data_IF_738292740167
#
_entry.id   IF_738292740167
#
_cell.length_a   1.000
_cell.length_b   1.000
_cell.length_c   1.000
_cell.angle_alpha   90.00
_cell.angle_beta   90.00
_cell.angle_gamma   90.00
#
_symmetry.space_group_name_H-M   'P 1'
#
loop_
_entity.id
_entity.type
_entity.pdbx_description
1 polymer ?
#
# COMPACT_ATOMS: atom_id res chain seq x y z
N UNK A 1 8.68 8.97 -15.22
CA UNK A 1 7.29 8.33 -14.40
C UNK A 1 7.06 7.68 -14.20
N UNK A 2 7.41 6.49 -15.07
CA UNK A 2 7.52 5.02 -14.98
C UNK A 2 7.65 4.38 -13.36
N UNK A 3 8.99 5.05 -12.89
CA UNK A 3 9.15 4.64 -11.70
C UNK A 3 8.31 4.82 -10.79
N UNK A 4 7.99 6.48 -10.92
CA UNK A 4 6.80 6.98 -9.42
C UNK A 4 5.70 6.49 -9.67
N UNK A 5 4.80 5.45 -10.70
CA UNK A 5 3.97 4.90 -10.84
C UNK A 5 4.05 3.60 -9.92
N UNK A 6 5.03 2.75 -10.50
CA UNK A 6 5.92 1.36 -9.98
C UNK A 6 5.55 1.21 -8.40
N UNK A 7 6.40 2.35 -7.43
CA UNK A 7 6.13 3.27 -6.49
C UNK A 7 5.10 3.44 -5.54
N UNK A 8 4.45 3.82 -6.27
CA UNK A 8 2.88 4.27 -5.69
C UNK A 8 1.90 3.15 -5.52
N UNK A 9 2.09 1.95 -6.63
CA UNK A 9 1.65 0.95 -6.75
C UNK A 9 2.16 -0.19 -5.54
N UNK A 10 3.20 -0.12 -5.35
CA UNK A 10 3.65 -0.87 -4.61
C UNK A 10 3.45 -0.26 -2.99
N UNK A 11 3.38 0.70 -2.71
CA UNK A 11 2.87 1.28 -1.50
C UNK A 11 1.45 1.13 -1.41
N UNK A 12 0.41 1.05 -2.25
CA UNK A 12 -0.42 0.48 -2.29
C UNK A 12 -0.76 -0.48 -1.67
N UNK A 13 -0.16 -1.41 -2.25
CA UNK A 13 -0.26 -2.76 -2.26
C UNK A 13 0.50 -3.37 -0.91
N UNK A 14 1.75 -2.80 -0.61
CA UNK A 14 2.12 -3.20 1.10
C UNK A 14 1.58 -2.95 2.12
N UNK A 15 0.75 -2.11 1.91
CA UNK A 15 -0.38 -1.04 3.19
C UNK A 15 -1.36 -2.03 3.65
N UNK A 16 -2.03 -2.11 2.39
CA UNK A 16 -3.60 -3.45 2.61
C UNK A 16 -2.79 -4.82 2.87
N UNK A 17 -1.95 -5.56 2.34
CA UNK A 17 -1.64 -6.57 2.99
C UNK A 17 -0.81 -6.47 4.37
N UNK A 18 -0.17 -5.16 5.02
CA UNK A 18 0.32 -5.07 6.19
C UNK A 18 -1.16 -5.21 7.25
N UNK A 19 -2.37 -4.22 6.75
CA UNK A 19 -3.71 -4.12 7.41
C UNK A 19 -4.02 -5.72 7.65
N UNK A 20 -3.98 -6.18 6.79
CA UNK A 20 -4.94 -7.86 7.17
C UNK A 20 -3.68 -8.71 7.74
N UNK A 21 -2.47 -8.67 7.79
CA UNK A 21 -1.41 -8.88 8.65
C UNK A 21 -1.47 -8.52 10.05
N UNK A 22 -1.82 -7.32 10.08
CA UNK A 22 -1.72 -7.15 11.96
C UNK A 22 -3.39 -7.77 12.31
N UNK A 23 -4.14 -7.60 11.56
CA UNK A 23 -5.57 -8.38 11.69
C UNK A 23 -5.15 -10.11 12.30
N UNK A 24 -4.85 -11.04 11.05
CA UNK A 24 -4.02 -12.39 11.34
C UNK A 24 -3.16 -12.25 12.85
N UNK A 25 -2.49 -11.43 12.75
CA UNK A 25 -1.59 -11.48 14.15
C UNK A 25 -1.96 -11.40 15.43
N UNK A 26 -3.19 -9.82 15.70
CA UNK A 26 -4.49 -10.34 16.46
C UNK A 26 -5.06 -11.36 16.94
N UNK A 27 -5.93 -11.67 15.56
CA UNK A 27 -6.41 -13.21 15.68
C UNK A 27 -6.15 -14.55 16.17
N UNK A 28 -4.56 -14.54 15.72
CA UNK A 28 -4.23 -15.79 16.33
C UNK A 28 -3.48 -15.45 17.95
N UNK A 29 -2.95 -14.29 18.33
CA UNK A 29 -3.08 -14.04 19.91
C UNK A 29 -3.94 -14.03 20.29
N UNK A 30 -5.37 -13.79 20.09
CA UNK A 30 -6.73 -13.79 20.96
C UNK A 30 -6.55 -15.07 20.62
N UNK A 31 -6.84 -15.88 19.68
CA UNK A 31 -7.18 -17.51 20.44
C UNK A 31 -6.01 -18.38 20.83
N UNK A 32 -4.77 -18.03 21.15
CA UNK A 32 -3.79 -18.32 22.41
C UNK A 32 -4.21 -18.70 23.74
N UNK A 33 -4.57 -17.18 23.43
CA UNK A 33 -5.10 -16.86 24.76
C UNK A 33 -6.35 -17.67 25.10
N UNK A 34 -7.42 -17.50 24.63
CA UNK A 34 -8.65 -18.71 25.02
C UNK A 34 -7.94 -19.76 24.91
N UNK A 35 -7.08 -20.74 23.74
CA UNK A 35 -6.70 -22.16 24.17
C UNK A 35 -5.86 -22.05 25.57
N UNK A 36 -5.68 -21.16 26.21
CA UNK A 36 -4.35 -21.53 27.38
C UNK A 36 -5.68 -21.20 28.53
N UNK A 37 -6.81 -20.23 28.18
CA UNK A 37 -7.80 -20.52 29.13
C UNK A 37 -8.63 -21.47 29.70
N UNK A 38 -9.05 -21.76 28.17
CA UNK A 38 -9.82 -23.27 28.63
C UNK A 38 -8.79 -24.66 29.21
N UNK A 39 -7.37 -24.96 28.55
CA UNK A 39 -7.04 -25.88 28.77
C UNK A 39 -6.92 -25.38 31.13
N UNK A 40 -6.32 -24.52 31.21
CA UNK A 40 -6.74 -23.87 32.74
C UNK A 40 -8.32 -24.57 33.43
N UNK A 41 -9.00 -24.65 32.68
CA UNK A 41 -10.50 -25.17 33.20
C UNK A 41 -11.79 -23.84 33.21
N UNK A 42 -10.96 -22.20 33.17
CA UNK A 42 -11.65 -21.20 33.24
C UNK A 42 -12.90 -21.54 33.31
N UNK A 43 -13.75 -20.58 33.84
CA UNK A 43 -15.17 -20.07 33.86
C UNK A 43 -15.58 -19.33 32.89
N UNK A 44 -16.23 -19.09 32.18
CA UNK A 44 -17.14 -18.06 31.53
C UNK A 44 -16.73 -16.82 32.04
N UNK A 45 -16.79 -16.45 33.52
CA UNK A 45 -16.36 -15.52 33.81
C UNK A 45 -14.95 -15.20 34.27
N UNK A 46 -13.87 -15.46 34.00
CA UNK A 46 -12.80 -15.79 33.93
C UNK A 46 -12.23 -15.61 32.75
N UNK A 47 -12.84 -15.96 31.50
CA UNK A 47 -12.82 -15.86 30.10
C UNK A 47 -12.92 -14.46 30.05
N UNK A 48 -13.81 -13.80 30.04
CA UNK A 48 -14.28 -12.23 30.02
C UNK A 48 -13.56 -11.43 30.91
N UNK A 49 -13.39 -11.65 32.02
CA UNK A 49 -12.03 -10.90 32.58
C UNK A 49 -11.04 -10.78 32.61
N UNK A 50 -10.21 -12.07 32.83
CA UNK A 50 -9.14 -11.98 32.45
C UNK A 50 -8.58 -11.93 31.35
N UNK A 51 -9.07 -12.66 30.28
CA UNK A 51 -8.86 -12.81 28.83
C UNK A 51 -9.35 -11.79 27.72
N UNK A 52 -10.75 -11.05 27.84
CA UNK A 52 -11.43 -10.54 27.08
C UNK A 52 -11.22 -8.99 27.37
N UNK A 53 -11.53 -8.82 28.49
CA UNK A 53 -11.38 -7.44 28.74
C UNK A 53 -9.98 -6.73 28.89
N UNK A 54 -8.35 -7.25 28.73
CA UNK A 54 -7.28 -6.60 28.64
C UNK A 54 -7.08 -6.91 26.80
N UNK A 55 -7.77 -7.58 26.45
CA UNK A 55 -7.64 -7.32 25.13
C UNK A 55 -7.82 -6.36 23.89
N UNK A 56 -9.30 -5.67 24.92
CA UNK A 56 -10.16 -4.58 24.04
C UNK A 56 -8.92 -3.68 23.76
N UNK A 57 -7.77 -3.00 24.49
CA UNK A 57 -7.23 -1.89 23.43
C UNK A 57 -6.25 -2.72 22.71
N UNK A 58 -6.02 -3.69 22.45
CA UNK A 58 -5.55 -3.86 21.17
C UNK A 58 -6.18 -4.32 19.87
N UNK A 59 -7.50 -4.56 20.46
CA UNK A 59 -8.86 -4.67 19.06
C UNK A 59 -9.00 -3.04 18.62
N UNK A 60 -8.57 -2.20 19.74
CA UNK A 60 -9.17 -1.05 19.13
C UNK A 60 -7.84 -0.39 18.76
N UNK A 61 -6.71 -0.56 19.27
CA UNK A 61 -5.68 -0.08 18.12
C UNK A 61 -5.35 -0.99 16.89
N UNK A 62 -5.56 -2.44 16.91
CA UNK A 62 -5.82 -2.82 15.28
C UNK A 62 -6.43 -2.46 14.84
N UNK A 63 -7.70 -1.98 14.96
CA UNK A 63 -8.88 -1.70 14.26
C UNK A 63 -8.33 -0.34 13.18
N UNK A 64 -7.87 1.10 14.48
CA UNK A 64 -6.93 2.07 14.29
C UNK A 64 -6.25 1.91 13.27
N UNK A 65 -5.14 1.11 13.45
CA UNK A 65 -4.30 0.77 12.19
C UNK A 65 -4.72 0.20 11.04
N UNK A 66 -5.71 -0.44 10.90
CA UNK A 66 -6.11 -1.13 10.02
C UNK A 66 -6.66 -0.21 9.33
N UNK A 67 -7.70 0.62 9.71
CA UNK A 67 -8.28 1.99 8.94
C UNK A 67 -7.35 2.83 8.64
N UNK A 68 -6.17 3.60 9.64
CA UNK A 68 -5.47 4.63 9.23
C UNK A 68 -4.28 3.85 7.72
N UNK A 69 -4.26 2.67 7.90
CA UNK A 69 -3.66 1.89 6.85
C UNK A 69 -4.60 2.21 5.19
N UNK A 70 -5.98 1.47 5.16
CA UNK A 70 -6.46 1.26 4.42
C UNK A 70 -6.57 2.54 3.42
N UNK A 71 -7.34 3.90 4.53
CA UNK A 71 -7.32 5.22 4.04
C UNK A 71 -5.81 5.47 3.46
N UNK A 72 -4.56 5.47 3.86
CA UNK A 72 -3.52 5.64 3.66
C UNK A 72 -3.22 4.30 2.14
N UNK A 73 -3.76 3.76 1.96
CA UNK A 73 -3.74 2.81 0.39
C UNK A 73 -4.51 3.68 -0.46
N UNK A 74 -6.02 3.63 -0.18
CA UNK A 74 -6.76 5.02 -1.28
C UNK A 74 -6.20 5.89 -1.38
N UNK A 75 -5.04 6.77 -0.69
CA UNK A 75 -4.67 8.00 -1.39
C UNK A 75 -3.30 7.77 -2.14
N UNK A 76 -2.87 6.63 -1.80
CA UNK A 76 -2.03 5.97 -2.80
C UNK A 76 -2.21 5.37 -4.28
N UNK A 77 -3.41 5.15 -4.18
CA UNK A 77 -4.54 3.84 -5.32
C UNK A 77 -4.56 5.77 -5.84
N UNK A 78 -5.07 6.88 -5.69
CA UNK A 78 -5.49 8.10 -6.28
C UNK A 78 -4.39 8.86 -7.02
N UNK A 79 -3.17 8.85 -6.02
CA UNK A 79 -2.21 8.98 -6.67
C UNK A 79 -1.55 7.95 -8.12
N UNK A 80 -1.75 6.86 -8.27
CA UNK A 80 -1.72 6.03 -9.17
C UNK A 80 -2.56 6.26 -10.39
N UNK A 81 -3.80 6.42 -9.90
CA UNK A 81 -4.78 7.52 -11.00
C UNK A 81 -4.36 7.94 -11.91
N UNK A 82 -3.55 9.68 -10.68
CA UNK A 82 -3.42 10.58 -11.19
C UNK A 82 -2.18 10.51 -12.12
N UNK A 83 -0.95 9.66 -11.57
CA UNK A 83 0.36 9.47 -12.77
C UNK A 83 0.00 8.38 -13.78
N UNK A 84 -1.19 7.50 -13.94
CA UNK A 84 -1.80 7.34 -15.25
C UNK A 84 -2.57 8.27 -15.91
N UNK A 85 -2.89 9.39 -15.79
CA UNK A 85 -3.88 9.90 -16.54
C UNK A 85 -2.73 11.21 -17.17
N UNK A 86 -1.46 11.37 -16.05
CA UNK A 86 -0.22 12.03 -16.85
C UNK A 86 0.32 11.53 -17.72
N UNK A 87 0.42 10.47 -17.69
CA UNK A 87 1.02 9.17 -18.88
C UNK A 87 0.21 9.38 -19.99
N UNK A 88 -0.77 9.13 -19.73
CA UNK A 88 -1.97 9.29 -21.43
C UNK A 88 -2.04 10.44 -21.99
N UNK A 89 -1.94 11.44 -21.19
CA UNK A 89 -1.63 12.80 -21.34
C UNK A 89 -0.22 13.17 -22.48
N UNK A 90 1.20 12.93 -21.78
CA UNK A 90 2.52 12.88 -22.13
C UNK A 90 2.29 12.19 -23.53
N UNK A 91 1.57 11.09 -24.26
CA UNK A 91 1.47 10.30 -24.90
C UNK A 91 0.01 10.81 -26.42
N UNK A 92 -0.50 11.88 -26.03
CA UNK A 92 -1.33 12.14 -26.88
C UNK A 92 -0.59 13.56 -27.51
N UNK A 93 -0.64 13.58 -28.95
CA UNK A 93 -0.04 14.81 -29.76
C UNK A 93 0.14 16.36 -29.34
N UNK A 94 -0.27 16.29 -27.97
CA UNK A 94 -1.11 17.49 -27.60
C UNK A 94 -0.56 18.65 -26.27
N UNK A 95 -0.01 18.03 -25.57
CA UNK A 95 0.85 19.13 -24.26
C UNK A 95 1.91 19.55 -24.57
N UNK A 96 1.89 20.81 -23.98
CA UNK A 96 3.13 22.14 -24.07
C UNK A 96 3.44 21.48 -22.99
N UNK A 97 5.32 21.13 -23.41
CA UNK A 97 6.08 19.83 -22.55
C UNK A 97 6.20 20.72 -20.85
N UNK A 98 5.71 22.49 -20.97
CA UNK A 98 6.04 23.00 -20.24
C UNK A 98 4.95 22.57 -18.89
N UNK A 99 3.53 22.28 -19.02
CA UNK A 99 2.10 22.09 -18.69
C UNK A 99 2.40 20.43 -18.06
N UNK A 100 2.62 19.93 -18.82
CA UNK A 100 2.95 18.48 -18.69
C UNK A 100 4.85 18.17 -17.29
N UNK A 101 5.39 19.42 -17.22
CA UNK A 101 6.23 19.05 -16.43
C UNK A 101 5.82 19.90 -14.90
N UNK A 102 4.68 20.72 -14.99
CA UNK A 102 4.11 21.05 -14.01
C UNK A 102 3.23 20.23 -13.27
N UNK A 103 2.38 19.60 -14.13
CA UNK A 103 1.78 18.72 -13.15
C UNK A 103 2.44 17.36 -12.84
N UNK A 104 3.57 16.74 -13.40
CA UNK A 104 4.68 15.90 -13.11
C UNK A 104 5.73 16.87 -11.47
N UNK A 105 5.41 17.59 -10.97
CA UNK A 105 6.05 18.54 -10.28
C UNK A 105 5.20 18.20 -9.04
N UNK A 106 3.49 18.75 -9.19
CA UNK A 106 2.88 18.55 -8.25
C UNK A 106 2.62 17.01 -7.96
N UNK A 107 2.21 16.24 -9.10
CA UNK A 107 2.81 14.37 -8.73
C UNK A 107 3.50 14.26 -7.28
N UNK A 108 4.83 14.73 -7.70
CA UNK A 108 6.37 14.44 -6.72
C UNK A 108 5.08 15.20 -5.31
N UNK A 109 5.00 16.44 -5.80
CA UNK A 109 4.51 17.20 -4.45
C UNK A 109 3.69 16.57 -3.14
N UNK A 110 2.77 15.64 -4.28
CA UNK A 110 1.83 15.03 -3.25
C UNK A 110 2.10 13.56 -2.90
N UNK A 111 2.76 12.82 -3.68
CA UNK A 111 3.79 11.81 -2.76
C UNK A 111 4.57 11.77 -1.73
N UNK A 112 5.45 13.09 -1.89
CA UNK A 112 5.54 13.52 -1.04
C UNK A 112 5.07 13.53 0.15
N UNK A 113 3.92 14.59 0.45
CA UNK A 113 2.86 14.92 1.47
C UNK A 113 2.61 13.47 1.80
N UNK A 114 1.96 12.36 1.08
CA UNK A 114 1.38 11.38 1.26
C UNK A 114 2.52 10.52 2.29
N UNK A 115 3.93 10.61 1.95
CA UNK A 115 4.95 9.47 2.26
C UNK A 115 4.97 10.41 3.79
N UNK A 116 4.78 11.83 4.32
CA UNK A 116 4.85 12.50 5.49
C UNK A 116 3.57 12.21 6.44
N UNK A 117 2.72 11.78 5.40
CA UNK A 117 1.31 11.65 6.50
C UNK A 117 1.33 10.13 6.49
N UNK A 118 1.83 9.21 5.97
CA UNK A 118 1.81 8.02 5.98
C UNK A 118 2.27 7.57 7.58
N UNK A 119 1.10 6.55 7.82
CA UNK A 119 1.71 5.49 9.00
C UNK A 119 2.40 4.68 9.03
N UNK A 120 3.45 5.12 10.03
CA UNK A 120 4.70 3.69 10.06
C UNK A 120 4.77 2.56 9.83
N UNK A 121 5.57 2.10 9.26
CA UNK A 121 5.30 0.53 8.80
C UNK A 121 6.12 -0.43 9.63
N UNK A 122 6.18 -1.65 10.93
CA UNK A 122 7.32 -2.63 10.90
C UNK A 122 8.26 -2.79 10.00
N UNK A 123 9.65 -2.17 9.95
CA UNK A 123 10.76 -2.45 9.10
C UNK A 123 10.68 -4.19 9.10
N UNK A 124 10.15 -5.00 9.79
CA UNK A 124 10.82 -6.37 9.29
C UNK A 124 9.71 -7.06 8.41
N UNK A 125 8.92 -6.32 8.16
CA UNK A 125 7.24 -6.46 7.53
C UNK A 125 7.77 -5.78 6.15
N UNK A 126 8.17 -5.11 5.90
CA UNK A 126 8.37 -4.13 4.71
C UNK A 126 9.52 -4.69 4.55
N UNK A 127 10.63 -5.36 5.24
CA UNK A 127 11.59 -6.38 4.17
C UNK A 127 11.26 -8.10 3.97
N UNK A 128 10.26 -8.28 4.59
CA UNK A 128 10.02 -9.53 4.04
C UNK A 128 8.77 -9.45 3.01
N UNK A 129 8.10 -8.45 2.64
CA UNK A 129 7.09 -8.26 1.68
C UNK A 129 7.71 -8.12 0.32
N UNK A 130 9.18 -7.18 0.35
CA UNK A 130 9.75 -6.19 -0.35
C UNK A 130 10.41 -7.60 -1.70
N UNK A 131 10.75 -8.84 -1.38
CA UNK A 131 11.25 -9.81 -2.29
C UNK A 131 10.24 -9.99 -3.10
N UNK A 132 9.15 -11.09 -3.01
CA UNK A 132 8.41 -10.90 -3.84
C UNK A 132 7.55 -10.20 -4.69
N UNK A 133 7.57 -8.44 -4.21
CA UNK A 133 7.10 -7.12 -5.00
C UNK A 133 8.34 -6.62 -6.30
N UNK A 134 9.37 -7.02 -5.23
CA UNK A 134 10.49 -6.44 -6.63
C UNK A 134 10.53 -7.22 -8.02
N UNK A 135 10.26 -8.43 -8.09
CA UNK A 135 9.69 -9.36 -9.43
C UNK A 135 8.50 -8.52 -10.27
N UNK A 136 7.59 -8.12 -9.42
CA UNK A 136 6.21 -7.40 -9.59
C UNK A 136 6.53 -6.19 -10.03
N UNK A 137 7.37 -4.86 -9.75
CA UNK A 137 8.28 -3.90 -10.06
C UNK A 137 8.82 -4.05 -11.08
N UNK A 138 9.49 -4.97 -11.43
CA UNK A 138 10.34 -5.21 -13.00
C UNK A 138 9.84 -5.33 -13.88
N UNK A 139 8.75 -6.72 -13.76
CA UNK A 139 7.96 -6.57 -14.56
C UNK A 139 6.70 -5.62 -15.68
N UNK A 140 6.18 -4.78 -14.54
CA UNK A 140 5.54 -3.91 -14.39
C UNK A 140 6.18 -2.56 -15.63
N UNK A 141 6.85 -2.31 -15.09
CA UNK A 141 8.57 -1.43 -15.40
C UNK A 141 8.77 -1.52 -16.85
N UNK A 142 9.35 -3.18 -17.09
CA UNK A 142 9.40 -3.55 -18.72
C UNK A 142 8.08 -3.42 -19.45
N UNK A 143 6.69 -3.78 -19.29
CA UNK A 143 6.05 -3.40 -20.15
C UNK A 143 5.22 -2.07 -20.42
N UNK A 144 5.56 -1.11 -19.16
CA UNK A 144 5.97 0.46 -19.81
C UNK A 144 6.75 0.84 -21.08
N UNK A 145 7.79 0.23 -20.36
CA UNK A 145 8.97 0.79 -21.39
C UNK A 145 9.13 0.35 -23.19
N UNK A 146 8.07 -1.16 -22.98
CA UNK A 146 7.90 -1.23 -24.55
C UNK A 146 7.34 -0.89 -25.10
N UNK A 147 5.49 -0.30 -24.41
CA UNK A 147 4.91 0.24 -24.73
C UNK A 147 5.35 1.50 -25.35
N UNK A 148 6.10 2.71 -24.50
CA UNK A 148 6.51 3.42 -25.23
C UNK A 148 7.78 3.73 -26.20
N UNK A 149 8.32 2.58 -26.22
CA UNK A 149 9.00 1.90 -27.66
C UNK A 149 7.99 2.17 -28.83
N UNK A 150 7.19 1.32 -28.31
CA UNK A 150 6.45 1.08 -29.70
C UNK A 150 5.65 2.09 -30.04
N UNK A 151 4.92 2.88 -28.74
CA UNK A 151 4.64 4.27 -29.73
C UNK A 151 5.66 5.24 -30.53
N UNK A 152 6.76 4.85 -30.13
CA UNK A 152 8.09 5.96 -30.53
C UNK A 152 8.34 5.36 -31.84
N UNK A 153 8.40 3.90 -32.27
CA UNK A 153 8.42 3.71 -33.43
C UNK A 153 7.25 3.86 -34.61
N UNK A 154 5.94 3.65 -34.06
CA UNK A 154 4.71 3.87 -34.84
C UNK A 154 4.77 5.48 -35.35
N UNK A 155 5.38 6.98 -34.63
CA UNK A 155 5.66 7.49 -34.98
C UNK A 155 6.73 8.30 -35.83
N UNK A 156 7.71 7.53 -35.63
CA UNK A 156 8.80 7.69 -36.53
C UNK A 156 8.75 6.71 -38.33
N UNK A 157 7.42 6.26 -38.33
CA UNK A 157 7.08 5.64 -39.74
C UNK A 157 5.86 6.52 -41.17
N UNK A 158 5.28 7.53 -40.03
CA UNK A 158 4.69 8.51 -40.81
C UNK A 158 5.47 9.82 -41.13
#
# INVERSE_FOLDING_TARGET
>A
MVCQRSSCWWDARLRRRYAVWVLVGLSAFSTLIVTLSLIQGATIENLISTGITPLMPGIMLAMKAYFDQDDAAIRADALKGFSESLWRKGMESGPVADELLVECRQLQDEILEHRRRSPLLFDWVYQLLRREDEQFMNTGAEALVEEASRARRYSAQI
#
